data_IF_893268699835
#
_entry.id   IF_893268699835
#
_cell.length_a   1.000
_cell.length_b   1.000
_cell.length_c   1.000
_cell.angle_alpha   90.00
_cell.angle_beta   90.00
_cell.angle_gamma   90.00
#
_symmetry.space_group_name_H-M   'P 1'
#
loop_
_entity.id
_entity.type
_entity.pdbx_description
1 polymer ?
#
# COMPACT_ATOMS: atom_id res chain seq x y z
N UNK A 1 -7.69 -4.74 0.22
CA UNK A 1 -7.15 -3.96 0.85
C UNK A 1 -5.59 -4.40 -0.02
N UNK A 2 -4.24 -3.89 0.26
CA UNK A 2 -3.15 -4.35 -0.41
C UNK A 2 -2.08 -3.92 0.97
N UNK A 3 -0.67 -4.86 1.04
CA UNK A 3 0.46 -4.36 1.63
C UNK A 3 1.12 -4.56 0.96
N UNK A 4 2.60 -4.17 1.32
CA UNK A 4 4.06 -4.44 1.11
C UNK A 4 4.51 -4.64 2.18
N UNK A 5 5.47 -5.36 3.21
CA UNK A 5 5.98 -5.48 4.26
C UNK A 5 7.29 -4.78 3.25
N UNK A 6 8.25 -3.61 3.98
CA UNK A 6 9.26 -2.59 3.26
C UNK A 6 10.24 -3.71 2.66
N UNK A 7 11.02 -4.55 3.60
CA UNK A 7 11.82 -5.73 3.03
C UNK A 7 11.78 -6.18 1.82
N UNK A 8 10.65 -6.45 1.31
CA UNK A 8 10.00 -7.31 0.31
C UNK A 8 9.91 -5.95 -0.54
N UNK A 9 9.84 -4.81 -0.69
CA UNK A 9 9.58 -3.93 -1.72
C UNK A 9 10.24 -4.04 -3.55
N UNK A 10 11.17 -5.09 -3.50
CA UNK A 10 11.71 -5.30 -4.71
C UNK A 10 11.45 -7.22 -5.04
N UNK A 11 11.98 -7.72 -4.08
CA UNK A 11 11.42 -9.18 -4.29
C UNK A 11 11.03 -9.83 -3.20
N UNK A 12 10.25 -10.66 -3.01
CA UNK A 12 9.72 -11.81 -2.40
C UNK A 12 10.99 -13.01 -1.81
N UNK A 13 11.77 -13.00 -2.43
CA UNK A 13 13.21 -14.75 -2.76
C UNK A 13 14.21 -13.31 -1.82
N UNK A 14 14.42 -12.16 -2.07
CA UNK A 14 15.70 -11.69 -1.78
C UNK A 14 15.30 -10.28 -0.94
N UNK A 15 14.61 -10.59 0.57
CA UNK A 15 14.45 -9.32 1.17
C UNK A 15 15.65 -8.39 1.42
N UNK A 16 15.50 -7.58 1.53
CA UNK A 16 16.63 -6.48 1.75
C UNK A 16 15.94 -5.26 2.33
N UNK A 17 16.99 -4.49 3.57
CA UNK A 17 16.12 -3.58 4.70
C UNK A 17 16.20 -1.83 4.10
N UNK A 18 16.08 -1.29 4.58
CA UNK A 18 15.44 -0.23 4.61
C UNK A 18 16.55 0.65 4.44
N UNK A 19 16.69 1.66 4.53
CA UNK A 19 17.57 3.11 5.22
C UNK A 19 16.72 3.87 6.08
N UNK A 20 16.50 3.98 6.92
CA UNK A 20 15.92 5.24 8.24
C UNK A 20 16.17 6.54 7.49
N UNK A 21 14.71 7.25 6.98
CA UNK A 21 14.85 8.50 6.16
C UNK A 21 14.87 8.45 5.16
N UNK A 22 15.19 7.66 4.35
CA UNK A 22 15.38 7.41 2.85
C UNK A 22 14.72 7.32 2.31
N UNK A 23 13.37 8.57 1.30
CA UNK A 23 12.72 8.04 0.68
C UNK A 23 12.60 7.14 -0.63
N UNK A 24 11.69 6.34 0.07
CA UNK A 24 11.48 5.29 -1.21
C UNK A 24 10.17 5.15 -1.86
N UNK A 25 10.19 4.35 -3.08
CA UNK A 25 9.16 4.49 -3.85
C UNK A 25 8.24 2.68 -3.64
N UNK A 26 7.08 2.90 -3.21
CA UNK A 26 6.37 1.48 -3.30
C UNK A 26 5.53 1.69 -4.19
N UNK A 27 5.92 0.24 -4.22
CA UNK A 27 3.76 -0.41 -5.61
C UNK A 27 3.21 -1.63 -4.40
N UNK A 28 2.42 -1.04 -4.42
CA UNK A 28 0.85 -1.87 -3.17
C UNK A 28 -0.50 -2.33 -4.55
N UNK A 29 0.19 -3.33 -4.13
CA UNK A 29 -1.14 -4.06 -5.13
C UNK A 29 -2.38 -4.14 -4.44
N UNK A 30 -3.35 -3.47 -4.99
CA UNK A 30 -4.78 -3.60 -4.12
C UNK A 30 -5.49 -4.61 -4.61
N UNK A 31 -5.94 -5.69 -3.71
CA UNK A 31 -7.57 -6.75 -3.85
C UNK A 31 -8.07 -5.75 -5.35
N UNK A 32 -8.50 -6.75 -6.02
CA UNK A 32 -9.88 -6.53 -7.14
C UNK A 32 -11.20 -6.25 -6.26
N UNK A 33 -11.51 -5.27 -7.23
CA UNK A 33 -12.80 -4.58 -6.79
C UNK A 33 -13.68 -4.00 -8.29
N UNK A 34 -14.99 -4.24 -8.00
CA UNK A 34 -15.84 -3.52 -8.87
C UNK A 34 -16.50 -2.86 -8.50
N UNK A 35 -17.28 -1.61 -8.66
CA UNK A 35 -18.21 -0.51 -7.66
C UNK A 35 -18.61 0.72 -9.06
N UNK A 36 -19.62 0.96 -9.14
CA UNK A 36 -20.14 2.09 -9.53
C UNK A 36 -20.04 3.49 -8.42
N UNK A 37 -19.37 4.07 -8.74
CA UNK A 37 -19.81 5.48 -7.80
C UNK A 37 -20.66 6.56 -8.02
N UNK A 38 -22.13 6.19 -7.61
CA UNK A 38 -23.28 6.89 -7.98
C UNK A 38 -22.74 8.55 -7.25
N UNK A 39 -23.47 9.51 -7.83
CA UNK A 39 -23.64 11.13 -7.44
C UNK A 39 -23.53 11.16 -6.11
N UNK A 40 -22.64 11.85 -5.49
CA UNK A 40 -22.53 11.77 -3.97
C UNK A 40 -21.75 10.69 -3.13
N UNK A 41 -21.24 10.41 -3.80
CA UNK A 41 -20.08 8.54 -3.42
C UNK A 41 -19.40 9.93 -3.72
N UNK A 42 -18.10 9.33 -2.89
CA UNK A 42 -16.50 9.72 -2.57
C UNK A 42 -15.99 8.57 -3.00
N UNK A 43 -14.62 8.31 -3.51
CA UNK A 43 -13.33 7.58 -3.52
C UNK A 43 -12.53 8.25 -2.19
N UNK A 44 -12.56 7.37 -1.21
CA UNK A 44 -11.65 7.30 0.22
C UNK A 44 -10.48 6.72 -0.37
N UNK A 45 -9.14 6.91 0.06
CA UNK A 45 -7.89 6.29 0.25
C UNK A 45 -8.19 5.93 1.50
N UNK A 46 -7.57 5.08 2.31
CA UNK A 46 -6.66 5.01 3.51
C UNK A 46 -5.59 4.14 3.57
N UNK A 47 -4.22 4.72 4.30
CA UNK A 47 -2.71 4.72 4.18
C UNK A 47 -2.36 4.62 5.47
N UNK A 48 -1.94 3.22 5.81
CA UNK A 48 -1.77 2.87 7.17
C UNK A 48 -0.89 1.92 7.54
N UNK A 49 0.41 1.94 8.40
CA UNK A 49 1.18 0.73 8.24
C UNK A 49 1.03 -0.88 9.13
N UNK A 50 -0.09 -0.79 9.39
CA UNK A 50 -0.66 -1.87 9.62
C UNK A 50 -2.42 -1.94 9.35
N UNK A 51 -2.55 -3.53 9.20
CA UNK A 51 -4.02 -4.28 9.35
C UNK A 51 -3.61 -5.75 9.84
N UNK A 52 -3.61 -5.62 11.41
CA UNK A 52 -3.95 -6.73 12.73
C UNK A 52 -5.67 -7.24 12.29
N UNK A 53 -5.76 -8.21 12.35
CA UNK A 53 -5.18 -9.26 12.30
C UNK A 53 -4.83 -10.24 10.64
N UNK A 54 -5.49 -9.57 9.52
CA UNK A 54 -4.68 -9.88 8.25
C UNK A 54 -3.84 -9.72 7.52
N UNK A 55 -2.51 -9.10 8.44
CA UNK A 55 -1.59 -8.91 7.98
C UNK A 55 -0.78 -9.40 9.86
N UNK A 56 0.59 -10.01 9.82
CA UNK A 56 1.10 -9.94 10.95
C UNK A 56 1.56 -9.07 11.00
N UNK A 57 1.95 -8.51 12.15
CA UNK A 57 2.84 -6.74 12.84
C UNK A 57 3.97 -6.94 11.96
N UNK A 58 4.33 -5.46 11.62
CA UNK A 58 6.24 -5.18 11.49
C UNK A 58 6.04 -5.00 12.26
N UNK A 59 7.28 -5.48 13.05
CA UNK A 59 8.38 -5.38 14.20
C UNK A 59 9.22 -3.95 14.35
N UNK A 60 9.50 -3.54 13.03
CA UNK A 60 10.55 -2.31 12.88
C UNK A 60 11.80 -2.29 13.19
N UNK A 61 12.55 -3.52 12.91
CA UNK A 61 13.71 -3.23 14.07
C UNK A 61 14.58 -4.18 12.53
N UNK A 62 14.02 -4.61 11.61
CA UNK A 62 14.49 -5.27 10.23
C UNK A 62 15.03 -6.68 10.76
N UNK A 63 15.03 -7.11 11.84
CA UNK A 63 15.86 -8.71 12.75
C UNK A 63 14.53 -9.39 11.56
N UNK A 64 15.02 -10.97 12.29
CA UNK A 64 14.21 -12.00 11.68
C UNK A 64 12.66 -11.77 12.99
N UNK A 65 11.73 -11.86 12.12
CA UNK A 65 9.93 -11.15 13.14
C UNK A 65 9.61 -12.84 13.48
N UNK A 66 9.94 -14.03 13.01
CA UNK A 66 9.99 -14.68 13.54
C UNK A 66 10.52 -15.61 14.98
N UNK A 67 11.63 -14.79 14.90
CA UNK A 67 12.48 -15.18 16.13
C UNK A 67 12.46 -13.82 17.50
N UNK A 68 12.73 -12.58 16.56
CA UNK A 68 12.69 -11.68 17.61
C UNK A 68 11.35 -11.05 18.16
N UNK A 69 11.12 -10.77 19.18
CA UNK A 69 10.03 -10.47 19.84
C UNK A 69 9.56 -8.66 20.20
N UNK A 70 11.39 -8.05 19.86
CA UNK A 70 11.48 -6.73 19.87
C UNK A 70 10.59 -5.85 19.29
N UNK A 71 9.32 -5.09 19.69
CA UNK A 71 8.76 -4.24 18.91
C UNK A 71 9.17 -2.68 19.42
N UNK A 72 9.58 -1.66 17.86
CA UNK A 72 10.02 -0.42 17.88
C UNK A 72 8.68 0.29 16.90
N UNK A 73 8.39 1.92 17.57
CA UNK A 73 7.63 2.47 17.25
C UNK A 73 8.34 3.04 15.88
N UNK A 74 7.90 3.60 15.07
CA UNK A 74 8.00 3.68 13.38
C UNK A 74 7.41 5.41 13.11
N UNK A 75 7.86 6.21 13.04
CA UNK A 75 7.46 7.14 12.42
C UNK A 75 7.12 7.14 11.02
N UNK A 76 5.89 7.48 10.51
CA UNK A 76 5.80 7.07 8.66
C UNK A 76 5.47 8.52 7.93
N UNK A 77 5.98 8.79 7.07
CA UNK A 77 6.28 9.94 5.84
C UNK A 77 5.11 9.39 4.69
N UNK A 78 4.64 10.01 4.57
CA UNK A 78 3.52 9.56 2.90
C UNK A 78 4.21 10.65 2.14
N UNK A 79 4.49 11.02 0.93
CA UNK A 79 5.28 12.38 0.47
C UNK A 79 3.77 11.86 -1.00
N UNK A 80 2.82 13.27 -0.95
CA UNK A 80 2.31 13.76 -1.78
C UNK A 80 2.51 14.99 -2.57
N UNK A 81 2.01 15.10 -4.12
CA UNK A 81 2.43 15.95 -4.66
C UNK A 81 3.53 16.00 -5.44
N UNK A 82 4.08 17.26 -5.79
CA UNK A 82 5.27 17.81 -7.08
C UNK A 82 6.23 16.61 -7.70
N UNK A 83 7.38 16.37 -7.38
CA UNK A 83 8.31 15.94 -7.94
C UNK A 83 8.00 14.24 -7.45
N UNK A 84 7.15 13.99 -6.21
CA UNK A 84 7.36 12.81 -5.51
C UNK A 84 6.10 12.46 -5.05
N UNK A 85 5.01 13.19 -6.21
CA UNK A 85 3.66 12.61 -5.82
C UNK A 85 3.22 10.99 -5.91
N UNK A 86 2.78 10.55 -4.71
CA UNK A 86 2.42 8.97 -4.83
C UNK A 86 0.71 9.26 -5.08
N UNK A 87 0.51 8.17 -5.80
CA UNK A 87 -0.54 7.72 -6.51
C UNK A 87 -1.73 6.71 -6.37
N UNK A 88 -3.05 6.99 -6.18
CA UNK A 88 -4.01 5.48 -6.48
C UNK A 88 -4.09 5.53 -8.34
N UNK A 89 -4.07 4.50 -8.38
CA UNK A 89 -4.04 4.00 -9.91
C UNK A 89 -5.43 3.33 -10.24
N UNK A 90 -6.63 3.66 -10.39
CA UNK A 90 -7.91 3.15 -10.44
C UNK A 90 -7.91 2.77 -11.90
N UNK A 91 -8.43 1.43 -12.50
CA UNK A 91 -8.92 1.48 -13.96
C UNK A 91 -10.51 1.89 -13.60
N UNK A 92 -10.77 2.90 -14.54
CA UNK A 92 -11.75 3.66 -15.10
C UNK A 92 -12.35 3.49 -16.22
N UNK A 93 -13.65 2.08 -16.37
CA UNK A 93 -14.39 2.28 -17.01
C UNK A 93 -15.34 2.74 -17.62
N UNK A 94 -15.40 3.71 -18.65
CA UNK A 94 -16.31 4.72 -19.00
C UNK A 94 -17.27 3.84 -20.04
N UNK A 95 -18.35 4.05 -19.72
CA UNK A 95 -19.85 2.94 -20.78
C UNK A 95 -19.21 4.06 -22.56
N UNK A 96 -18.83 3.24 -23.41
CA UNK A 96 -19.24 3.33 -24.43
C UNK A 96 -21.13 3.27 -24.66
N UNK A 97 -21.51 4.28 -25.31
CA UNK A 97 -22.87 4.13 -25.97
C UNK A 97 -23.64 3.10 -25.98
N UNK A 98 -24.87 2.64 -24.89
CA UNK A 98 -25.74 1.55 -25.20
C UNK A 98 -25.68 0.77 -26.43
N UNK A 99 -25.17 -0.42 -26.19
CA UNK A 99 -26.02 -1.50 -27.25
C UNK A 99 -26.90 -1.84 -26.73
N UNK A 100 -27.86 -1.56 -27.32
CA UNK A 100 -29.36 -2.19 -27.49
C UNK A 100 -29.26 -3.46 -28.17
N UNK A 101 -29.40 -4.78 -27.68
CA UNK A 101 -30.47 -5.79 -28.12
C UNK A 101 -31.75 -5.32 -28.83
#
# INVERSE_FOLDING_TARGET
SGMVRARYRTSLKAPAPIVAGETMRYVIRMGPTSIQFRKGHRLRLDVTSSDFPNYDRNHNTAADQNVDARLVPAEQTVFHGGARASRLVVPVITSAATRRK
#
